data_IF_772716867580
#
_entry.id   IF_772716867580
#
_cell.length_a   1.000
_cell.length_b   1.000
_cell.length_c   1.000
_cell.angle_alpha   90.00
_cell.angle_beta   90.00
_cell.angle_gamma   90.00
#
_symmetry.space_group_name_H-M   'P 1'
#
loop_
_entity.id
_entity.type
_entity.pdbx_description
1 polymer ?
#
# COMPACT_ATOMS: atom_id res chain seq x y z
N UNK A 1 79.05 -23.80 -85.56
CA UNK A 1 77.94 -24.58 -85.10
C UNK A 1 77.02 -24.27 -84.06
N UNK A 2 78.10 -24.87 -83.24
CA UNK A 2 77.93 -25.09 -81.56
C UNK A 2 77.51 -23.37 -81.07
N UNK A 3 78.09 -22.55 -81.56
CA UNK A 3 77.77 -21.24 -80.61
C UNK A 3 76.29 -20.64 -81.13
N UNK A 4 75.93 -20.63 -82.41
CA UNK A 4 74.77 -20.25 -82.88
C UNK A 4 73.68 -20.83 -82.63
N UNK A 5 73.51 -22.32 -82.31
CA UNK A 5 72.76 -22.97 -81.46
C UNK A 5 72.97 -22.58 -80.17
N UNK A 6 73.65 -22.40 -79.42
CA UNK A 6 73.88 -21.96 -77.59
C UNK A 6 72.53 -20.87 -77.84
N UNK A 7 73.17 -19.49 -78.49
CA UNK A 7 72.37 -18.34 -78.23
C UNK A 7 71.10 -18.86 -79.11
N UNK A 8 70.92 -18.96 -79.50
CA UNK A 8 69.36 -19.75 -80.19
C UNK A 8 68.41 -20.27 -79.08
N UNK A 9 69.30 -21.07 -78.19
CA UNK A 9 68.41 -21.64 -77.32
C UNK A 9 68.15 -21.15 -75.62
N UNK A 10 69.14 -20.19 -75.61
CA UNK A 10 69.25 -18.74 -74.58
C UNK A 10 68.12 -18.30 -74.85
N UNK A 11 68.15 -17.52 -76.24
CA UNK A 11 67.11 -16.75 -77.01
C UNK A 11 65.34 -17.61 -76.77
N UNK A 12 65.90 -18.23 -76.93
CA UNK A 12 64.09 -19.81 -76.36
C UNK A 12 64.00 -19.85 -74.95
N UNK A 13 65.25 -19.91 -74.55
CA UNK A 13 64.81 -20.16 -72.83
C UNK A 13 64.29 -18.57 -71.86
N UNK A 14 64.86 -17.43 -73.19
CA UNK A 14 64.63 -16.02 -72.27
C UNK A 14 63.21 -15.83 -72.89
N UNK A 15 62.47 -16.17 -73.93
CA UNK A 15 61.34 -15.80 -74.31
C UNK A 15 60.05 -16.56 -73.41
N UNK A 16 60.20 -18.25 -73.47
CA UNK A 16 59.32 -18.81 -72.41
C UNK A 16 59.72 -17.81 -70.69
N UNK A 17 60.81 -17.98 -70.34
CA UNK A 17 60.69 -16.66 -69.00
C UNK A 17 60.09 -15.57 -69.05
N UNK A 18 60.05 -14.85 -70.57
CA UNK A 18 59.18 -13.46 -70.62
C UNK A 18 57.92 -13.56 -70.12
N UNK A 19 57.26 -15.08 -71.13
CA UNK A 19 55.86 -15.11 -71.07
C UNK A 19 55.42 -16.05 -69.86
N UNK A 20 56.12 -16.29 -69.16
CA UNK A 20 55.98 -16.62 -67.93
C UNK A 20 55.62 -15.97 -66.99
N UNK A 21 56.44 -14.76 -66.86
CA UNK A 21 56.65 -13.24 -65.90
C UNK A 21 55.50 -12.20 -66.37
N UNK A 22 55.30 -12.46 -67.83
CA UNK A 22 53.65 -11.57 -68.01
C UNK A 22 52.25 -12.64 -67.46
N UNK A 23 52.11 -13.84 -67.40
CA UNK A 23 51.65 -14.70 -67.16
C UNK A 23 50.76 -14.16 -65.55
N UNK A 24 52.10 -14.63 -64.63
CA UNK A 24 52.23 -14.26 -63.50
C UNK A 24 51.68 -13.12 -63.09
N UNK A 25 52.42 -12.33 -63.60
CA UNK A 25 51.84 -10.74 -63.42
C UNK A 25 50.22 -10.32 -63.49
N UNK A 26 49.73 -11.02 -64.50
CA UNK A 26 48.12 -10.95 -64.41
C UNK A 26 47.91 -11.94 -63.63
N UNK A 27 47.65 -12.71 -63.41
CA UNK A 27 47.55 -14.01 -62.28
C UNK A 27 47.48 -12.51 -60.86
N UNK A 28 48.56 -11.65 -60.49
CA UNK A 28 48.40 -10.96 -59.39
C UNK A 28 47.97 -9.74 -59.86
N UNK A 29 47.59 -9.38 -61.12
CA UNK A 29 47.03 -7.90 -61.18
C UNK A 29 45.35 -8.42 -60.61
N UNK A 30 45.20 -9.69 -61.34
CA UNK A 30 43.79 -10.15 -60.90
C UNK A 30 43.25 -10.82 -59.28
N UNK A 31 44.03 -10.87 -58.68
CA UNK A 31 44.50 -10.81 -57.05
C UNK A 31 44.39 -10.03 -56.33
N UNK A 32 45.24 -9.32 -56.81
CA UNK A 32 44.82 -7.31 -56.43
C UNK A 32 43.45 -6.87 -56.28
N UNK A 33 43.03 -7.26 -57.72
CA UNK A 33 41.69 -6.36 -57.68
C UNK A 33 40.84 -6.94 -56.86
N UNK A 34 40.96 -8.70 -56.94
CA UNK A 34 40.06 -9.24 -55.93
C UNK A 34 39.96 -9.02 -54.47
N UNK A 35 41.33 -8.48 -53.70
CA UNK A 35 41.68 -7.88 -52.88
C UNK A 35 40.76 -6.43 -52.48
N UNK A 36 41.49 -5.52 -53.30
CA UNK A 36 40.49 -4.55 -53.51
C UNK A 36 39.05 -4.36 -53.09
N UNK A 37 38.31 -5.28 -53.86
CA UNK A 37 36.87 -5.82 -54.00
C UNK A 37 36.59 -5.91 -52.11
N UNK A 38 36.80 -7.28 -51.81
CA UNK A 38 36.90 -7.69 -50.68
C UNK A 38 37.44 -7.03 -49.37
N UNK A 39 38.09 -5.85 -49.44
CA UNK A 39 38.51 -4.74 -48.87
C UNK A 39 37.54 -3.54 -48.40
N UNK A 40 36.98 -3.20 -49.46
CA UNK A 40 35.48 -2.01 -49.69
C UNK A 40 34.66 -2.56 -49.04
N UNK A 41 34.74 -4.38 -49.01
CA UNK A 41 33.35 -5.01 -48.62
C UNK A 41 33.32 -5.16 -47.24
N UNK A 42 34.22 -5.38 -46.89
CA UNK A 42 34.92 -5.26 -44.94
C UNK A 42 35.02 -4.13 -44.27
N UNK A 43 35.42 -3.24 -45.09
CA UNK A 43 34.73 -1.41 -44.66
C UNK A 43 33.42 -1.37 -44.94
N UNK A 44 32.43 -1.79 -45.55
CA UNK A 44 31.09 -1.46 -45.30
C UNK A 44 30.67 -2.04 -44.39
N UNK A 45 30.62 -3.42 -43.94
CA UNK A 45 30.55 -4.58 -43.16
C UNK A 45 30.74 -3.79 -41.92
N UNK A 46 32.53 -3.38 -41.93
CA UNK A 46 32.18 -2.78 -40.39
C UNK A 46 31.76 -1.69 -40.07
N UNK A 47 31.34 -0.26 -41.04
CA UNK A 47 30.77 0.79 -40.61
C UNK A 47 28.83 0.45 -40.33
N UNK A 48 28.76 -0.43 -40.75
CA UNK A 48 26.99 -1.26 -40.35
C UNK A 48 26.97 -1.78 -39.09
N UNK A 49 27.90 -2.65 -38.36
CA UNK A 49 28.10 -3.37 -37.52
C UNK A 49 28.35 -2.45 -36.65
N UNK A 50 29.30 -1.20 -36.58
CA UNK A 50 29.30 0.08 -35.67
C UNK A 50 27.80 0.64 -35.63
N UNK A 51 27.32 0.97 -36.34
CA UNK A 51 25.83 2.21 -36.79
C UNK A 51 25.08 0.84 -35.73
N UNK A 52 24.66 -0.28 -35.77
CA UNK A 52 24.08 -1.41 -34.98
C UNK A 52 24.49 -1.05 -33.32
N UNK A 53 25.67 -1.69 -33.57
CA UNK A 53 26.47 -1.27 -32.19
C UNK A 53 26.02 0.01 -31.18
N UNK A 54 25.92 1.35 -31.68
CA UNK A 54 25.11 2.67 -31.53
C UNK A 54 23.65 2.21 -31.11
N UNK A 55 23.12 1.88 -31.85
CA UNK A 55 21.07 1.45 -31.77
C UNK A 55 21.47 0.34 -30.40
N UNK A 56 21.90 -0.07 -30.42
CA UNK A 56 22.05 -1.82 -29.19
C UNK A 56 22.30 -0.83 -27.88
N UNK A 57 23.09 -0.15 -27.74
CA UNK A 57 23.90 0.59 -26.53
C UNK A 57 22.84 1.67 -26.23
N UNK A 58 21.74 2.46 -27.18
CA UNK A 58 20.55 3.36 -26.69
C UNK A 58 19.06 2.06 -26.18
N UNK A 59 18.67 1.58 -27.00
CA UNK A 59 17.97 0.16 -26.79
C UNK A 59 18.15 -0.25 -25.29
N UNK A 60 19.31 -0.60 -24.73
CA UNK A 60 19.85 -1.11 -23.47
C UNK A 60 19.40 -0.09 -22.57
N UNK A 61 20.14 1.42 -22.93
CA UNK A 61 19.53 2.33 -21.95
C UNK A 61 18.34 2.63 -21.47
N UNK A 62 17.36 2.82 -22.90
CA UNK A 62 16.10 2.71 -22.80
C UNK A 62 15.32 0.82 -22.01
N UNK A 63 15.76 0.20 -22.12
CA UNK A 63 15.38 -0.46 -21.55
C UNK A 63 15.56 -0.90 -19.86
N UNK A 64 16.74 -0.47 -19.41
CA UNK A 64 17.00 -0.22 -17.93
C UNK A 64 16.18 1.31 -17.32
N UNK A 65 16.30 1.99 -18.34
CA UNK A 65 14.91 3.03 -17.74
C UNK A 65 13.73 2.74 -17.53
N UNK A 66 12.87 1.70 -18.67
CA UNK A 66 11.65 0.97 -18.34
C UNK A 66 11.41 0.49 -16.99
N UNK A 67 12.82 -0.47 -16.81
CA UNK A 67 12.25 -1.20 -16.01
C UNK A 67 12.45 -0.70 -14.34
N UNK A 68 13.20 0.34 -14.35
CA UNK A 68 13.13 1.41 -12.95
C UNK A 68 11.78 1.99 -13.11
N UNK A 69 11.35 2.47 -14.10
CA UNK A 69 10.21 3.07 -14.09
C UNK A 69 8.83 2.17 -13.42
N UNK A 70 9.07 1.10 -14.05
CA UNK A 70 7.94 0.08 -13.86
C UNK A 70 8.15 -0.75 -12.62
N UNK A 71 9.67 -0.85 -11.68
CA UNK A 71 9.78 -1.22 -10.43
C UNK A 71 9.24 -0.51 -9.75
N UNK A 72 9.57 1.14 -10.00
CA UNK A 72 8.51 2.32 -9.03
C UNK A 72 7.41 2.20 -9.15
N UNK A 73 6.75 2.07 -10.51
CA UNK A 73 5.09 2.09 -10.53
C UNK A 73 4.63 0.99 -9.54
N UNK A 74 5.31 -0.73 -9.63
CA UNK A 74 4.74 -1.78 -8.94
C UNK A 74 4.86 -1.49 -7.57
N UNK A 75 6.20 -0.62 -6.93
CA UNK A 75 6.13 -0.55 -5.68
C UNK A 75 5.27 0.48 -4.94
N UNK A 76 4.61 1.69 -5.78
CA UNK A 76 3.44 2.25 -5.56
C UNK A 76 2.17 1.72 -5.57
N UNK A 77 2.45 0.61 -6.04
CA UNK A 77 0.74 0.04 -6.90
C UNK A 77 0.47 -1.07 -5.44
N UNK A 78 1.29 -1.66 -5.10
CA UNK A 78 1.71 -2.16 -3.77
C UNK A 78 0.88 -1.70 -2.39
N UNK A 79 1.49 -0.20 -2.53
CA UNK A 79 1.34 0.46 -1.11
C UNK A 79 -0.23 0.71 -1.56
N UNK A 80 -0.37 1.35 -2.56
CA UNK A 80 -2.01 1.68 -2.49
C UNK A 80 -3.10 0.66 -2.62
N UNK A 81 -2.55 -0.16 -2.95
CA UNK A 81 -3.15 -2.03 -2.31
C UNK A 81 -3.53 -2.15 -1.54
N UNK A 82 -2.27 -2.08 -0.41
CA UNK A 82 -2.39 -2.48 0.59
C UNK A 82 -3.33 -1.11 1.57
N UNK A 83 -2.97 -0.16 1.07
CA UNK A 83 -4.16 0.78 2.06
C UNK A 83 -5.12 0.90 1.33
N UNK A 84 -5.78 0.53 0.78
CA UNK A 84 -7.29 0.15 0.30
C UNK A 84 -8.13 -0.97 1.23
N UNK A 85 -7.05 -1.94 1.25
CA UNK A 85 -7.04 -3.56 2.09
C UNK A 85 -7.43 -2.97 3.35
N UNK A 86 -6.64 -2.33 4.05
CA UNK A 86 -6.80 -1.38 5.20
C UNK A 86 -8.20 -0.81 4.96
N UNK A 87 -8.30 0.32 4.65
CA UNK A 87 -9.59 0.75 4.61
C UNK A 87 -10.62 0.01 4.25
N UNK A 88 -11.27 -0.76 3.59
CA UNK A 88 -11.97 -1.97 3.21
C UNK A 88 -12.42 -2.73 4.37
N UNK A 89 -10.93 -3.23 5.54
CA UNK A 89 -11.27 -3.60 6.78
C UNK A 89 -11.89 -2.92 7.60
N UNK A 90 -11.45 -1.25 7.42
CA UNK A 90 -12.07 -0.75 8.80
C UNK A 90 -13.09 -0.56 8.45
N UNK A 91 -13.80 0.20 7.14
CA UNK A 91 -15.15 0.48 6.94
C UNK A 91 -16.06 -0.87 6.78
N UNK A 92 -15.63 -2.05 6.92
CA UNK A 92 -16.75 -3.03 6.59
C UNK A 92 -16.49 -3.70 8.34
N UNK A 93 -15.94 -3.24 9.14
CA UNK A 93 -15.84 -3.52 10.61
C UNK A 93 -17.30 -3.33 11.26
N UNK A 94 -17.73 -4.47 12.12
CA UNK A 94 -19.02 -4.43 13.19
C UNK A 94 -18.74 -3.01 13.83
N UNK A 95 -17.44 -2.50 14.60
CA UNK A 95 -17.73 -1.39 15.42
C UNK A 95 -17.41 -0.33 14.57
N UNK A 96 -17.75 0.68 14.93
CA UNK A 96 -17.42 2.04 14.63
C UNK A 96 -16.30 3.05 15.23
N UNK A 97 -15.27 3.15 14.40
CA UNK A 97 -13.87 4.33 14.99
C UNK A 97 -13.75 5.23 14.89
N UNK A 98 -13.50 5.89 15.56
CA UNK A 98 -13.53 7.32 15.68
C UNK A 98 -12.04 7.81 16.31
N UNK A 99 -11.36 8.82 15.78
CA UNK A 99 -10.48 9.16 16.31
C UNK A 99 -10.64 10.83 17.01
N UNK A 100 -10.42 10.94 18.09
CA UNK A 100 -10.76 12.44 18.67
C UNK A 100 -9.14 13.07 19.06
N UNK A 101 -9.54 14.08 18.46
CA UNK A 101 -8.74 15.28 19.48
C UNK A 101 -8.88 15.53 20.73
N UNK A 102 -7.76 16.34 21.49
CA UNK A 102 -7.96 16.78 22.86
C UNK A 102 -8.59 17.04 23.42
N UNK A 103 -9.86 17.76 22.68
CA UNK A 103 -11.45 18.49 23.00
C UNK A 103 -12.25 17.26 22.86
N UNK A 104 -11.93 16.52 22.68
CA UNK A 104 -13.22 15.10 22.04
C UNK A 104 -13.82 15.96 21.11
N UNK A 105 -13.13 16.47 20.17
CA UNK A 105 -14.05 16.59 18.88
C UNK A 105 -13.22 15.43 17.57
N UNK A 106 -14.04 14.92 16.81
CA UNK A 106 -13.58 14.09 15.90
C UNK A 106 -12.58 14.61 15.10
N UNK A 107 -12.20 13.63 15.12
CA UNK A 107 -10.73 14.21 13.69
C UNK A 107 -11.37 13.24 12.45
N UNK A 108 -11.61 12.36 12.21
CA UNK A 108 -11.58 10.55 11.48
C UNK A 108 -13.05 10.20 12.30
N UNK A 109 -13.88 9.69 11.19
CA UNK A 109 -15.17 8.90 11.68
C UNK A 109 -15.35 7.44 10.93
N UNK A 110 -15.16 6.68 10.93
CA UNK A 110 -15.58 5.79 10.02
C UNK A 110 -17.06 4.99 9.69
N UNK A 111 -17.15 4.95 8.37
CA UNK A 111 -18.80 4.64 7.52
C UNK A 111 -19.32 3.66 8.34
N UNK A 112 -18.97 2.95 9.42
CA UNK A 112 -19.39 1.88 10.30
C UNK A 112 -20.50 2.42 11.42
N UNK A 113 -20.26 3.98 11.35
CA UNK A 113 -20.94 5.01 12.41
C UNK A 113 -22.19 4.91 12.23
N UNK A 114 -22.51 4.72 10.96
CA UNK A 114 -23.83 4.73 10.16
C UNK A 114 -24.71 3.45 10.66
N UNK A 115 -24.38 2.54 10.46
CA UNK A 115 -24.72 1.09 11.30
C UNK A 115 -24.61 1.26 12.99
N UNK A 116 -23.79 1.68 13.48
CA UNK A 116 -23.67 1.44 15.27
C UNK A 116 -24.51 2.93 15.78
N UNK A 117 -24.83 4.11 15.59
CA UNK A 117 -25.33 5.51 15.62
C UNK A 117 -25.79 6.26 14.83
N UNK A 118 -26.34 5.48 13.85
CA UNK A 118 -27.25 6.39 12.90
C UNK A 118 -26.41 7.27 11.76
N UNK A 119 -25.62 7.78 12.16
CA UNK A 119 -25.47 9.73 11.85
C UNK A 119 -24.27 9.11 10.64
N UNK A 120 -24.99 9.85 9.45
CA UNK A 120 -23.45 10.15 8.50
C UNK A 120 -22.19 10.48 9.19
N UNK A 121 -21.06 10.14 8.08
CA UNK A 121 -19.76 10.84 8.82
C UNK A 121 -19.57 11.90 8.95
N UNK A 122 -20.60 12.94 8.07
CA UNK A 122 -20.25 14.50 7.86
C UNK A 122 -21.15 15.04 8.90
N UNK A 123 -22.19 14.37 9.74
CA UNK A 123 -23.24 15.27 10.46
C UNK A 123 -22.31 14.46 11.73
N UNK A 124 -21.43 13.19 12.21
CA UNK A 124 -20.39 12.56 13.23
C UNK A 124 -19.61 13.47 13.65
N UNK A 125 -18.76 14.19 12.46
CA UNK A 125 -17.63 15.31 12.11
C UNK A 125 -18.17 16.04 12.97
N UNK A 126 -19.51 16.56 13.39
CA UNK A 126 -20.14 17.72 13.48
C UNK A 126 -20.07 18.08 15.05
N UNK A 127 -20.30 16.45 15.93
CA UNK A 127 -20.52 15.94 17.37
C UNK A 127 -19.45 16.18 17.97
N UNK A 128 -19.45 16.60 19.07
CA UNK A 128 -18.37 16.34 19.84
C UNK A 128 -18.58 15.33 21.24
N UNK A 129 -17.62 14.06 21.55
CA UNK A 129 -18.21 13.01 21.92
C UNK A 129 -18.84 13.68 23.62
N UNK A 130 -18.35 14.46 24.20
CA UNK A 130 -19.36 15.02 25.23
C UNK A 130 -20.95 15.59 25.03
N UNK A 131 -21.18 15.90 23.47
CA UNK A 131 -22.21 15.89 23.10
C UNK A 131 -23.41 14.72 23.28
N UNK A 132 -22.27 13.82 22.90
CA UNK A 132 -22.69 12.32 22.55
C UNK A 132 -23.65 11.90 23.92
N UNK A 133 -22.37 12.06 24.63
CA UNK A 133 -22.15 11.23 26.09
C UNK A 133 -23.28 11.50 26.76
N UNK A 134 -24.40 10.54 27.05
CA UNK A 134 -25.40 11.02 27.95
C UNK A 134 -24.50 11.63 29.79
N UNK A 135 -25.40 12.55 30.15
CA UNK A 135 -24.78 13.12 31.66
C UNK A 135 -24.23 12.62 32.60
N UNK A 136 -25.03 11.52 32.83
CA UNK A 136 -24.52 10.47 34.31
C UNK A 136 -23.04 10.25 34.06
N UNK A 137 -23.11 9.98 32.40
CA UNK A 137 -21.81 8.81 32.27
C UNK A 137 -20.71 9.58 32.10
N UNK A 138 -20.68 11.37 31.85
CA UNK A 138 -19.53 12.02 31.69
C UNK A 138 -18.42 11.69 33.08
N UNK A 139 -18.60 12.05 34.02
CA UNK A 139 -17.51 11.82 34.80
C UNK A 139 -16.91 10.24 34.80
N UNK A 140 -17.83 9.12 34.33
CA UNK A 140 -17.24 8.43 34.29
C UNK A 140 -16.06 8.25 32.47
N UNK A 141 -16.56 8.73 31.89
CA UNK A 141 -15.91 9.12 30.44
C UNK A 141 -14.17 10.06 30.91
N UNK A 142 -14.66 10.75 31.34
CA UNK A 142 -13.63 12.09 31.73
C UNK A 142 -12.21 11.51 32.62
N UNK A 143 -13.12 10.37 33.27
CA UNK A 143 -11.67 9.44 34.63
C UNK A 143 -10.96 8.97 33.64
N UNK A 144 -11.61 7.86 32.33
CA UNK A 144 -11.16 7.22 31.58
C UNK A 144 -10.38 7.85 30.79
N UNK A 145 -10.54 8.66 30.05
CA UNK A 145 -9.87 9.42 29.24
C UNK A 145 -8.86 9.90 30.08
N UNK A 146 -8.77 11.16 31.29
CA UNK A 146 -6.99 10.92 31.59
C UNK A 146 -6.54 9.92 32.06
N UNK A 147 -7.15 8.78 32.59
CA UNK A 147 -6.24 7.21 32.27
C UNK A 147 -5.51 6.89 31.19
N UNK A 148 -6.05 7.11 29.96
CA UNK A 148 -5.64 6.82 28.59
C UNK A 148 -4.16 8.01 28.27
N UNK A 149 -4.57 9.09 28.42
CA UNK A 149 -3.32 10.01 28.94
C UNK A 149 -2.69 9.84 29.25
N UNK A 150 -2.34 9.29 29.97
CA UNK A 150 -1.31 8.53 31.29
C UNK A 150 -0.50 7.19 30.70
N UNK A 151 -1.17 6.61 29.49
CA UNK A 151 -1.26 5.42 28.70
C UNK A 151 -0.76 5.37 27.72
N UNK A 152 0.41 5.96 26.93
CA UNK A 152 0.07 5.66 25.57
C UNK A 152 0.27 4.36 24.63
N UNK A 153 -0.16 4.04 23.53
CA UNK A 153 0.06 3.47 22.97
C UNK A 153 -0.70 2.15 23.63
N UNK A 154 -1.72 2.24 24.66
CA UNK A 154 -2.31 1.17 25.83
C UNK A 154 -3.70 1.36 25.24
N UNK A 155 -4.22 -0.04 24.51
CA UNK A 155 -5.93 -0.29 24.57
C UNK A 155 -6.15 -0.47 26.50
N UNK A 156 -7.58 0.89 26.48
CA UNK A 156 -8.05 0.59 27.82
C UNK A 156 -9.35 -0.28 27.16
N UNK A 157 -9.92 -1.01 27.99
CA UNK A 157 -10.93 -1.89 27.68
C UNK A 157 -11.95 -1.67 27.95
N UNK A 158 -13.30 -1.85 27.63
CA UNK A 158 -14.46 -1.83 27.53
C UNK A 158 -14.80 -0.71 28.60
N UNK A 159 -14.97 0.70 28.28
CA UNK A 159 -15.73 1.83 29.30
C UNK A 159 -17.47 0.96 28.38
N UNK A 160 -18.23 1.25 28.94
CA UNK A 160 -20.03 1.05 28.78
C UNK A 160 -20.67 2.60 29.20
N UNK A 161 -20.94 3.04 27.87
CA UNK A 161 -21.77 4.30 28.12
C UNK A 161 -23.10 4.14 27.49
N UNK A 162 -23.78 5.33 28.06
CA UNK A 162 -25.01 5.33 27.34
C UNK A 162 -24.81 6.39 25.66
N UNK A 163 -24.84 6.31 24.43
CA UNK A 163 -24.47 7.28 23.41
C UNK A 163 -25.59 7.32 23.10
N UNK A 164 -26.02 8.47 22.64
CA UNK A 164 -27.30 9.22 21.60
C UNK A 164 -26.95 8.87 20.58
N UNK A 165 -28.01 8.33 19.99
CA UNK A 165 -28.44 7.76 18.25
C UNK A 165 -28.87 8.77 18.00
N UNK A 166 -28.77 9.02 16.34
CA UNK A 166 -29.43 9.80 15.58
C UNK A 166 -31.27 9.65 15.88
N UNK A 167 -31.91 8.97 15.88
CA UNK A 167 -33.42 8.72 16.07
C UNK A 167 -33.25 9.51 17.73
N UNK A 168 -32.59 9.97 18.37
CA UNK A 168 -33.24 10.89 19.78
C UNK A 168 -33.14 9.35 20.78
N UNK A 169 -32.77 7.94 20.96
CA UNK A 169 -32.80 7.12 21.54
C UNK A 169 -31.26 7.09 22.16
N UNK A 170 -31.14 6.49 23.50
CA UNK A 170 -30.09 6.06 24.11
C UNK A 170 -29.52 4.73 24.17
N UNK A 171 -28.66 4.59 23.07
CA UNK A 171 -27.89 3.02 23.07
C UNK A 171 -26.91 3.21 24.38
N UNK A 172 -26.87 1.66 24.73
CA UNK A 172 -25.47 1.07 25.30
C UNK A 172 -24.32 1.01 24.36
N UNK A 173 -23.29 1.52 24.33
CA UNK A 173 -22.25 1.28 23.60
C UNK A 173 -21.03 0.56 24.37
N UNK A 174 -20.27 -0.72 24.29
CA UNK A 174 -18.96 -0.84 24.89
C UNK A 174 -17.38 0.20 24.06
N UNK A 175 -16.87 0.92 25.00
CA UNK A 175 -16.03 1.94 24.13
C UNK A 175 -14.28 1.31 24.45
N UNK A 176 -13.90 1.37 23.28
CA UNK A 176 -12.32 0.94 24.13
C UNK A 176 -11.64 2.10 23.43
N UNK A 177 -10.72 2.80 24.25
CA UNK A 177 -9.97 3.96 24.37
C UNK A 177 -8.53 3.83 23.68
N UNK A 178 -7.48 4.21 22.84
CA UNK A 178 -6.13 4.22 22.59
C UNK A 178 -6.06 5.33 22.28
N UNK A 179 -4.69 5.83 23.39
CA UNK A 179 -3.98 7.08 23.01
C UNK A 179 -2.82 6.88 21.92
N UNK A 180 -2.71 7.64 20.83
CA UNK A 180 -1.69 7.67 19.93
C UNK A 180 -1.28 9.04 19.65
N UNK A 181 -1.82 10.15 20.44
CA UNK A 181 -0.86 11.66 20.14
C UNK A 181 0.46 11.31 19.83
N UNK A 182 0.53 10.43 19.91
CA UNK A 182 2.76 10.46 19.68
C UNK A 182 3.03 9.47 18.75
N UNK A 183 1.47 9.61 17.66
CA UNK A 183 2.17 9.05 16.36
C UNK A 183 1.30 10.06 15.73
N UNK A 184 2.33 9.93 14.40
CA UNK A 184 2.22 11.96 13.76
C UNK A 184 1.38 11.68 12.39
N UNK A 185 0.82 10.42 12.59
CA UNK A 185 -0.02 9.98 11.42
C UNK A 185 -1.49 9.72 12.09
N UNK A 186 -1.78 9.31 13.60
CA UNK A 186 -3.23 9.08 13.93
C UNK A 186 -3.12 10.75 14.95
N UNK A 187 -2.57 11.11 15.78
CA UNK A 187 -2.04 12.21 16.36
C UNK A 187 -3.66 12.53 17.25
N UNK A 188 -3.96 11.27 17.72
CA UNK A 188 -5.11 11.54 18.14
C UNK A 188 -5.65 10.48 19.48
N UNK A 189 -6.92 10.46 20.00
CA UNK A 189 -7.40 9.09 21.06
C UNK A 189 -8.44 8.20 19.71
N UNK A 190 -7.96 7.25 19.60
CA UNK A 190 -8.30 6.26 18.97
C UNK A 190 -9.49 5.95 19.75
N UNK A 191 -11.07 5.95 19.50
CA UNK A 191 -11.82 5.47 20.17
C UNK A 191 -12.72 3.88 19.23
N UNK A 192 -13.01 3.08 19.94
CA UNK A 192 -13.85 1.71 19.06
C UNK A 192 -15.30 1.74 19.45
N UNK A 193 -16.31 2.05 19.11
CA UNK A 193 -17.69 1.97 19.85
C UNK A 193 -18.11 0.80 18.55
N UNK A 194 -18.57 -0.28 19.98
CA UNK A 194 -18.82 -1.55 19.24
C UNK A 194 -20.83 -1.18 20.59
N UNK A 195 -21.79 -1.53 19.19
CA UNK A 195 -22.95 -1.67 19.48
C UNK A 195 -23.48 -2.87 20.68
N UNK A 196 -23.63 -2.08 22.03
CA UNK A 196 -23.86 -3.43 23.06
C UNK A 196 -25.08 -3.98 23.40
N UNK A 197 -25.47 -5.01 22.33
CA UNK A 197 -26.77 -5.45 22.43
C UNK A 197 -26.67 -6.41 23.53
N UNK A 198 -26.98 -6.52 24.99
CA UNK A 198 -26.62 -7.33 25.87
C UNK A 198 -27.93 -8.35 25.90
N UNK A 199 -27.81 -9.46 25.80
CA UNK A 199 -28.64 -10.41 26.26
C UNK A 199 -28.60 -10.74 27.59
N UNK A 200 -28.51 -9.62 28.34
CA UNK A 200 -28.67 -10.04 29.60
C UNK A 200 -30.03 -10.82 30.62
N UNK A 201 -29.63 -11.69 31.59
CA UNK A 201 -31.04 -11.45 32.57
C UNK A 201 -31.31 -10.73 33.54
N UNK A 202 -31.96 -9.64 33.74
CA UNK A 202 -32.27 -8.83 35.09
C UNK A 202 -32.50 -9.45 36.21
N UNK A 203 -31.43 -9.45 37.10
CA UNK A 203 -31.85 -9.96 38.90
C UNK A 203 -31.90 -8.42 39.77
N UNK A 204 -33.30 -8.27 39.66
CA UNK A 204 -33.76 -7.60 40.88
C UNK A 204 -33.02 -7.72 42.28
N UNK A 205 -32.29 -6.82 42.80
CA UNK A 205 -32.11 -7.21 43.92
C UNK A 205 -32.67 -6.76 45.23
N UNK A 206 -33.20 -5.47 45.01
CA UNK A 206 -34.10 -5.18 46.32
C UNK A 206 -34.98 -3.94 46.17
N UNK A 207 -36.27 -4.05 46.42
CA UNK A 207 -36.91 -2.83 46.36
C UNK A 207 -37.22 -1.99 47.24
N UNK A 208 -36.82 -0.77 47.87
CA UNK A 208 -36.45 -0.44 48.94
C UNK A 208 -37.63 0.65 49.23
N UNK A 209 -38.44 0.99 49.12
CA UNK A 209 -39.26 2.32 49.15
C UNK A 209 -40.00 2.85 47.27
N UNK A 210 -40.21 3.73 47.41
CA UNK A 210 -40.55 4.36 45.98
C UNK A 210 -39.37 4.42 45.34
N UNK A 211 -37.90 3.95 44.98
CA UNK A 211 -37.00 3.96 43.86
C UNK A 211 -36.96 2.22 44.11
N UNK A 212 -36.73 1.74 42.88
CA UNK A 212 -36.67 -0.11 42.59
C UNK A 212 -34.89 0.60 42.53
N UNK A 213 -33.88 -0.55 42.81
CA UNK A 213 -32.50 -0.55 42.76
C UNK A 213 -32.55 -2.00 41.88
N UNK A 214 -32.59 -1.77 40.23
CA UNK A 214 -32.33 -2.38 40.06
C UNK A 214 -30.74 -2.65 39.47
N UNK A 215 -30.46 -4.32 39.69
CA UNK A 215 -28.62 -5.35 39.60
C UNK A 215 -29.16 -5.75 38.13
N UNK A 216 -28.92 -5.10 36.89
CA UNK A 216 -28.62 -6.12 35.49
C UNK A 216 -27.17 -6.67 35.74
N UNK A 217 -27.10 -7.72 35.59
CA UNK A 217 -25.60 -8.41 35.32
C UNK A 217 -25.94 -8.85 34.10
N UNK A 218 -24.89 -8.47 33.05
CA UNK A 218 -24.67 -8.91 31.79
C UNK A 218 -23.81 -10.33 31.80
N UNK A 219 -24.53 -11.56 31.49
CA UNK A 219 -23.87 -12.71 30.58
C UNK A 219 -23.28 -12.08 29.36
N UNK A 220 -22.03 -12.25 29.02
CA UNK A 220 -21.25 -12.67 27.92
C UNK A 220 -20.37 -11.30 27.59
N UNK A 221 -20.40 -10.31 28.63
CA UNK A 221 -19.61 -8.95 28.69
C UNK A 221 -18.42 -9.22 28.87
N UNK A 222 -17.28 -8.68 28.81
CA UNK A 222 -15.86 -9.56 29.26
C UNK A 222 -15.51 -9.15 30.30
N UNK A 223 -16.38 -8.20 31.35
CA UNK A 223 -16.40 -7.71 32.54
C UNK A 223 -17.92 -8.04 32.82
N UNK A 224 -18.01 -8.69 34.37
CA UNK A 224 -19.19 -8.07 35.25
C UNK A 224 -19.16 -6.72 35.38
N UNK A 225 -20.50 -6.23 35.21
CA UNK A 225 -20.62 -4.90 35.14
C UNK A 225 -22.43 -4.63 35.98
N UNK A 226 -22.59 -3.71 36.80
CA UNK A 226 -23.79 -3.66 37.59
C UNK A 226 -24.30 -1.97 36.82
N UNK A 227 -25.36 -2.54 36.86
CA UNK A 227 -25.95 -0.85 36.14
C UNK A 227 -27.02 -0.70 36.80
N UNK A 228 -27.04 0.59 37.42
CA UNK A 228 -27.95 1.05 38.73
C UNK A 228 -29.03 2.17 37.74
N UNK A 229 -30.04 1.84 36.89
CA UNK A 229 -30.64 2.81 36.18
C UNK A 229 -32.37 2.21 36.09
N UNK A 230 -32.84 2.71 36.38
CA UNK A 230 -34.31 3.13 36.49
C UNK A 230 -35.11 2.41 35.24
N UNK A 231 -34.29 3.21 33.81
CA UNK A 231 -34.67 3.52 32.25
C UNK A 231 -34.39 2.30 31.52
N UNK A 232 -34.01 1.06 31.77
CA UNK A 232 -33.92 0.04 30.94
C UNK A 232 -34.84 -0.23 30.07
N UNK A 233 -34.68 -0.64 28.99
CA UNK A 233 -35.73 -0.84 28.35
C UNK A 233 -35.67 -2.00 28.33
N UNK A 234 -36.50 -2.88 28.35
CA UNK A 234 -36.83 -4.69 27.93
C UNK A 234 -37.29 -4.31 26.42
N UNK A 235 -36.26 -5.05 25.62
CA UNK A 235 -37.23 -5.76 24.27
C UNK A 235 -37.83 -7.05 24.24
N UNK A 236 -39.08 -7.25 24.04
CA UNK A 236 -39.90 -8.66 24.34
C UNK A 236 -39.80 -8.88 22.92
N UNK A 237 -39.64 -10.55 23.26
CA UNK A 237 -39.54 -10.96 22.07
C UNK A 237 -41.22 -11.23 21.56
#
# INVERSE_FOLDING_TARGET
MSQNMDKQNKSVALKIANNELVFQNGEKEKCAEELIIANKQLVFQNTEKGKRAAELIIADKELVFQKEEKEKRAAELIIANKEKQYHALIENGNDAIVIFNLEGKPTYVSRSIKRVLGYSEEEAMQLGIYKLVHLDDREALSNKMAECLGKPGICLEGHVCRIKHKSESWNWVEATITNMLQDSDINGIVANFRDAVYNGEVYILSSVGNGCKMKVIFKGAQSEKIITDNNIKFLNN
#
